data_IF_121663889833
#
_entry.id   IF_121663889833
#
_cell.length_a   1.000
_cell.length_b   1.000
_cell.length_c   1.000
_cell.angle_alpha   90.00
_cell.angle_beta   90.00
_cell.angle_gamma   90.00
#
_symmetry.space_group_name_H-M   'P 1'
#
loop_
_entity.id
_entity.type
_entity.pdbx_description
1 polymer ?
#
# COMPACT_ATOMS: atom_id res chain seq x y z
N UNK A 1 -21.79 -6.90 0.67
CA UNK A 1 -21.07 -7.35 -0.13
C UNK A 1 -21.10 -7.08 -1.46
N UNK A 2 -19.68 -7.28 -2.16
CA UNK A 2 -19.87 -6.38 -3.01
C UNK A 2 -18.28 -6.27 -3.98
N UNK A 3 -18.46 -5.79 -5.14
CA UNK A 3 -16.76 -6.17 -5.82
C UNK A 3 -17.00 -4.25 -6.28
N UNK A 4 -15.55 -3.81 -6.43
CA UNK A 4 -15.63 -2.80 -6.88
C UNK A 4 -14.50 -3.00 -7.77
N UNK A 5 -14.38 -2.44 -9.37
CA UNK A 5 -13.33 -2.34 -10.36
C UNK A 5 -12.91 -1.06 -10.03
N UNK A 6 -11.46 -0.63 -10.30
CA UNK A 6 -10.99 0.78 -10.70
C UNK A 6 -10.49 0.38 -12.02
N UNK A 7 -9.95 1.08 -12.61
CA UNK A 7 -8.75 0.92 -13.58
C UNK A 7 -8.52 2.42 -14.43
N UNK A 8 -7.16 2.28 -14.90
CA UNK A 8 -7.03 3.85 -15.23
C UNK A 8 -5.67 3.84 -16.00
N UNK A 9 -5.67 4.97 -17.12
CA UNK A 9 -4.02 4.94 -17.48
C UNK A 9 -3.89 6.26 -17.23
N UNK A 10 -2.36 6.22 -17.60
CA UNK A 10 -2.43 7.47 -16.88
C UNK A 10 -1.15 7.65 -18.06
N UNK A 11 -0.28 9.18 -18.37
CA UNK A 11 0.10 9.34 -19.70
C UNK A 11 1.66 10.54 -18.59
N UNK A 12 2.73 10.20 -18.35
CA UNK A 12 3.47 10.77 -17.92
C UNK A 12 4.62 10.89 -18.77
N UNK A 13 5.13 12.54 -19.26
CA UNK A 13 6.14 12.88 -19.86
C UNK A 13 7.59 13.43 -18.52
N UNK A 14 8.32 13.23 -19.42
CA UNK A 14 9.47 14.37 -18.87
C UNK A 14 10.17 13.91 -17.50
N UNK A 15 9.70 12.50 -17.19
CA UNK A 15 10.29 11.41 -16.03
C UNK A 15 12.08 11.85 -15.84
N UNK A 16 11.96 12.46 -14.97
CA UNK A 16 13.31 12.86 -14.11
C UNK A 16 13.93 11.53 -13.13
N UNK A 17 14.57 10.71 -13.33
CA UNK A 17 15.44 9.58 -12.37
C UNK A 17 16.25 9.75 -11.96
N UNK A 18 16.69 9.24 -10.76
CA UNK A 18 17.86 9.05 -10.35
C UNK A 18 18.71 7.80 -11.03
N UNK A 19 19.66 7.68 -11.67
CA UNK A 19 20.37 6.22 -11.97
C UNK A 19 21.74 6.55 -11.79
N UNK A 20 22.38 5.53 -11.27
CA UNK A 20 23.78 5.36 -10.42
C UNK A 20 24.15 4.84 -11.42
N UNK A 21 25.36 6.04 -11.35
CA UNK A 21 26.85 6.04 -12.20
C UNK A 21 28.10 5.65 -11.31
N UNK A 22 28.51 3.99 -11.71
CA UNK A 22 29.62 3.95 -11.41
C UNK A 22 30.81 5.16 -11.97
N UNK A 23 31.55 6.02 -11.36
CA UNK A 23 32.48 6.29 -11.74
C UNK A 23 33.85 6.08 -10.96
N UNK A 24 35.08 5.68 -11.96
CA UNK A 24 36.37 5.01 -11.55
C UNK A 24 37.08 6.69 -11.30
N UNK A 25 37.66 5.61 -9.72
CA UNK A 25 38.47 7.14 -9.26
C UNK A 25 39.76 6.26 -10.12
N UNK A 26 40.74 7.08 -10.51
CA UNK A 26 42.25 6.99 -11.01
C UNK A 26 43.17 7.62 -9.92
N UNK A 27 43.95 6.83 -9.84
CA UNK A 27 45.28 7.25 -9.05
C UNK A 27 46.21 8.05 -10.07
N UNK A 28 47.28 8.65 -10.04
CA UNK A 28 48.02 9.57 -10.97
C UNK A 28 48.90 9.18 -11.40
N UNK A 29 49.15 7.71 -11.81
CA UNK A 29 49.69 6.90 -13.05
C UNK A 29 48.18 6.50 -13.84
N UNK A 30 47.21 6.48 -13.62
CA UNK A 30 45.74 6.53 -14.15
C UNK A 30 45.76 4.87 -13.73
N UNK A 31 45.56 4.30 -13.16
CA UNK A 31 45.14 2.72 -12.08
C UNK A 31 43.78 2.97 -11.23
N UNK A 32 42.78 2.24 -11.97
CA UNK A 32 41.73 2.38 -11.22
C UNK A 32 42.10 1.91 -10.04
N UNK A 33 41.70 2.82 -8.97
CA UNK A 33 41.82 2.81 -7.41
C UNK A 33 40.38 2.53 -6.89
N UNK A 34 39.65 2.83 -7.48
CA UNK A 34 37.99 2.87 -6.93
C UNK A 34 36.81 2.97 -7.69
N UNK A 35 35.94 2.51 -7.15
CA UNK A 35 34.54 2.96 -8.07
C UNK A 35 33.85 4.01 -6.80
N UNK A 36 33.98 5.22 -7.17
CA UNK A 36 32.44 5.84 -6.37
C UNK A 36 31.44 5.76 -7.29
N UNK A 37 30.36 5.58 -6.35
CA UNK A 37 28.86 5.50 -6.67
C UNK A 37 27.96 7.13 -6.99
N UNK A 38 28.27 7.74 -7.82
CA UNK A 38 27.50 8.69 -8.05
C UNK A 38 26.00 9.00 -8.64
N UNK A 39 24.94 9.83 -7.79
CA UNK A 39 23.71 9.21 -8.29
C UNK A 39 23.64 10.29 -9.76
N UNK A 40 24.00 10.04 -10.81
CA UNK A 40 23.27 11.25 -12.18
C UNK A 40 21.74 11.30 -12.22
N UNK A 41 21.36 12.48 -12.34
CA UNK A 41 19.93 13.30 -12.77
C UNK A 41 20.10 12.80 -13.75
N UNK A 42 19.24 12.03 -14.93
CA UNK A 42 18.77 11.18 -16.39
C UNK A 42 16.97 11.79 -16.37
N UNK A 43 17.28 12.72 -18.03
CA UNK A 43 15.45 12.78 -18.19
C UNK A 43 15.68 11.58 -18.85
N UNK A 44 14.02 11.27 -18.92
CA UNK A 44 13.55 10.06 -19.75
C UNK A 44 12.55 11.00 -20.72
N UNK A 45 12.94 11.61 -22.08
CA UNK A 45 12.20 12.40 -22.58
C UNK A 45 10.91 11.85 -23.47
N UNK A 46 10.93 10.90 -23.45
CA UNK A 46 10.12 9.10 -23.80
C UNK A 46 8.22 9.60 -23.09
N UNK A 47 7.25 9.08 -23.60
CA UNK A 47 6.30 9.08 -23.59
C UNK A 47 5.89 7.56 -22.44
N UNK A 48 5.85 7.96 -21.19
CA UNK A 48 5.66 6.66 -19.80
C UNK A 48 4.09 6.74 -20.11
N UNK A 49 3.62 5.13 -20.35
CA UNK A 49 2.51 4.59 -20.14
C UNK A 49 2.21 3.83 -19.14
N UNK A 50 1.08 4.59 -18.42
CA UNK A 50 1.56 4.02 -16.80
C UNK A 50 0.05 3.19 -17.00
N UNK A 51 -0.36 2.14 -16.60
CA UNK A 51 -1.58 0.96 -16.41
C UNK A 51 -2.02 0.86 -15.67
N UNK A 52 -3.14 1.03 -14.79
CA UNK A 52 -2.88 1.31 -13.41
C UNK A 52 -4.78 -0.17 -13.38
N UNK A 53 -4.82 -0.96 -12.73
CA UNK A 53 -5.79 -1.84 -12.30
C UNK A 53 -6.34 -2.07 -10.80
N UNK A 54 -7.45 -1.85 -10.02
CA UNK A 54 -7.63 -1.79 -8.77
C UNK A 54 -8.60 -2.72 -8.60
N UNK A 55 -8.85 -3.57 -7.31
CA UNK A 55 -10.13 -4.57 -7.91
C UNK A 55 -10.06 -4.88 -6.04
N UNK A 56 -11.19 -4.28 -5.57
CA UNK A 56 -11.78 -4.62 -4.16
C UNK A 56 -12.81 -5.22 -3.72
N UNK A 57 -12.66 -6.48 -3.28
CA UNK A 57 -13.58 -7.61 -2.84
C UNK A 57 -14.06 -7.14 -1.50
N UNK A 58 -15.16 -7.46 -0.89
CA UNK A 58 -15.69 -7.43 -0.05
C UNK A 58 -16.45 -8.71 0.67
N UNK A 59 -16.06 -9.82 1.20
CA UNK A 59 -16.80 -11.01 1.09
C UNK A 59 -17.11 -11.13 2.31
N UNK A 60 -18.74 -11.58 2.91
CA UNK A 60 -19.02 -11.63 4.13
C UNK A 60 -19.89 -12.86 4.23
N UNK A 61 -19.24 -13.58 5.28
CA UNK A 61 -19.80 -14.63 5.66
C UNK A 61 -20.09 -14.93 6.97
N UNK A 62 -21.40 -14.87 7.33
CA UNK A 62 -21.67 -14.70 9.49
C UNK A 62 -21.35 -13.93 9.86
N UNK A 63 -19.97 -13.82 10.94
CA UNK A 63 -19.42 -13.35 11.41
C UNK A 63 -18.22 -12.90 10.67
N UNK A 64 -17.77 -13.51 10.11
CA UNK A 64 -16.38 -13.24 9.20
C UNK A 64 -16.51 -12.35 8.23
N UNK A 65 -15.71 -11.70 8.46
CA UNK A 65 -15.82 -10.55 7.36
C UNK A 65 -14.12 -10.37 6.56
N UNK A 66 -14.35 -10.75 5.61
CA UNK A 66 -12.80 -10.78 4.55
C UNK A 66 -12.89 -9.41 3.64
N UNK A 67 -12.00 -8.28 3.62
CA UNK A 67 -12.20 -7.13 3.03
C UNK A 67 -11.22 -7.25 1.56
N UNK A 68 -10.73 -7.57 0.79
CA UNK A 68 -9.68 -8.14 -0.50
C UNK A 68 -9.49 -6.60 -1.03
N UNK A 69 -8.36 -5.85 -1.01
CA UNK A 69 -8.10 -5.47 -2.24
C UNK A 69 -6.39 -5.79 -3.16
N UNK A 70 -6.74 -5.78 -4.51
CA UNK A 70 -5.43 -5.98 -5.60
C UNK A 70 -5.37 -4.85 -6.44
N UNK A 71 -4.29 -4.61 -6.38
CA UNK A 71 -3.56 -3.64 -7.31
C UNK A 71 -2.60 -3.96 -7.91
N UNK A 72 -2.66 -3.84 -9.62
CA UNK A 72 -1.83 -3.75 -10.42
C UNK A 72 -1.55 -2.94 -11.18
N UNK A 73 -0.53 -2.76 -11.35
CA UNK A 73 0.13 -1.30 -11.98
C UNK A 73 1.44 -1.97 -13.17
N UNK A 74 1.23 -1.83 -14.25
CA UNK A 74 2.42 -1.75 -15.53
C UNK A 74 2.59 -0.33 -15.93
N UNK A 75 3.66 0.09 -16.34
CA UNK A 75 4.61 0.96 -16.81
C UNK A 75 5.32 0.04 -18.19
N UNK A 76 4.89 1.32 -19.67
CA UNK A 76 5.59 0.43 -20.46
C UNK A 76 7.22 0.64 -20.76
N UNK A 77 7.69 1.29 -19.53
CA UNK A 77 8.82 1.63 -19.41
C UNK A 77 9.69 1.20 -17.82
N UNK A 78 10.19 -0.31 -18.00
CA UNK A 78 10.20 -1.00 -16.58
C UNK A 78 11.58 -0.36 -15.89
N UNK A 79 12.46 -0.07 -16.62
CA UNK A 79 13.79 0.47 -16.25
C UNK A 79 13.67 1.33 -15.57
N UNK A 80 12.84 2.75 -15.76
CA UNK A 80 12.95 3.77 -14.83
C UNK A 80 12.23 4.22 -13.72
N UNK A 81 11.29 3.21 -13.35
CA UNK A 81 10.43 3.01 -12.54
C UNK A 81 9.71 1.69 -12.17
N UNK A 82 10.76 0.91 -10.90
CA UNK A 82 10.18 0.21 -10.77
C UNK A 82 9.08 -0.09 -9.92
N UNK A 83 7.95 -0.47 -10.69
CA UNK A 83 6.65 -0.81 -9.55
C UNK A 83 6.22 -1.49 -9.60
N UNK A 84 5.99 -2.31 -7.76
CA UNK A 84 5.78 -3.66 -7.91
C UNK A 84 4.09 -3.95 -8.83
N UNK A 85 4.29 -4.87 -9.75
CA UNK A 85 3.66 -4.75 -11.19
C UNK A 85 2.29 -5.33 -10.20
N UNK A 86 2.48 -6.38 -9.23
CA UNK A 86 0.99 -6.89 -8.02
C UNK A 86 1.35 -6.49 -6.91
N UNK A 87 0.15 -5.65 -6.29
CA UNK A 87 0.17 -5.51 -4.78
C UNK A 87 -1.14 -6.57 -4.48
N UNK A 88 -0.92 -6.95 -3.31
CA UNK A 88 -2.55 -7.76 -2.86
C UNK A 88 -2.70 -7.78 -0.74
N UNK A 89 -3.59 -6.85 -0.58
CA UNK A 89 -3.80 -6.81 0.87
C UNK A 89 -5.52 -7.53 1.08
N UNK A 90 -5.23 -7.90 2.18
CA UNK A 90 -6.19 -8.33 2.69
C UNK A 90 -6.76 -8.20 4.35
N UNK A 91 -8.04 -7.86 4.65
CA UNK A 91 -8.26 -7.92 6.00
C UNK A 91 -8.90 -8.54 6.65
N UNK A 92 -8.97 -9.91 7.22
CA UNK A 92 -10.01 -10.56 7.73
C UNK A 92 -10.09 -10.30 9.46
N UNK A 93 -11.58 -10.60 9.70
CA UNK A 93 -12.00 -10.20 11.01
C UNK A 93 -13.75 -10.72 11.51
N UNK A 94 -13.49 -11.10 12.37
CA UNK A 94 -15.40 -11.72 13.52
C UNK A 94 -15.53 -10.38 13.83
N UNK A 95 -16.66 -10.62 13.55
CA UNK A 95 -17.97 -9.25 14.65
C UNK A 95 -18.82 -10.37 15.29
N UNK A 96 -18.47 -9.93 16.47
CA UNK A 96 -19.75 -10.53 17.48
C UNK A 96 -20.51 -9.76 18.45
N UNK A 97 -21.75 -10.52 18.46
CA UNK A 97 -22.55 -8.99 19.11
C UNK A 97 -22.44 -9.22 20.64
N UNK A 98 -22.09 -8.18 21.33
CA UNK A 98 -21.93 -8.05 22.73
C UNK A 98 -23.00 -7.98 23.13
N UNK A 99 -23.69 -9.38 23.73
CA UNK A 99 -24.95 -9.21 24.86
C UNK A 99 -24.53 -8.08 26.32
N UNK A 100 -25.61 -7.57 25.85
CA UNK A 100 -25.18 -6.31 27.02
C UNK A 100 -26.10 -6.61 28.76
N UNK A 101 -25.30 -6.58 29.30
CA UNK A 101 -25.60 -7.16 31.16
C UNK A 101 -26.12 -6.23 31.27
N UNK A 102 -27.67 -6.02 31.61
CA UNK A 102 -28.94 -5.12 32.68
C UNK A 102 -28.02 -5.18 33.51
N UNK A 103 -27.69 -3.81 34.11
CA UNK A 103 -27.39 -3.10 35.61
C UNK A 103 -28.53 -3.77 36.04
N UNK A 104 -27.94 -4.38 37.62
CA UNK A 104 -29.35 -4.27 39.03
C UNK A 104 -29.50 -3.32 39.49
N UNK A 105 -30.92 -3.04 38.91
CA UNK A 105 -31.74 -1.92 39.58
C UNK A 105 -31.62 -1.31 40.83
N UNK A 106 -30.99 -0.92 41.52
CA UNK A 106 -31.14 -0.90 42.85
C UNK A 106 -31.70 0.72 42.64
N UNK A 107 -33.25 0.37 42.76
CA UNK A 107 -34.51 1.19 43.25
C UNK A 107 -35.59 0.59 43.94
N UNK A 108 -35.20 0.33 44.73
CA UNK A 108 -36.34 -0.08 45.76
C UNK A 108 -36.07 -1.32 46.93
N UNK A 109 -35.95 -0.09 47.73
CA UNK A 109 -35.60 -0.85 49.34
C UNK A 109 -34.94 0.45 50.10
N UNK A 110 -35.96 1.61 50.65
CA UNK A 110 -35.79 2.72 51.55
C UNK A 110 -37.03 1.68 52.72
N UNK A 111 -36.31 1.78 54.26
CA UNK A 111 -36.74 1.33 55.13
C UNK A 111 -36.69 -0.07 55.56
N UNK A 112 -35.75 -0.33 56.55
CA UNK A 112 -35.98 -0.91 57.94
C UNK A 112 -35.06 -0.03 59.13
N UNK A 113 -35.94 0.78 59.81
CA UNK A 113 -35.73 1.21 61.34
C UNK A 113 -35.13 -0.03 62.38
N UNK A 114 -34.30 -0.17 62.73
CA UNK A 114 -34.60 -0.59 64.24
C UNK A 114 -33.66 -0.47 65.03
N UNK A 115 -33.34 0.66 65.81
CA UNK A 115 -32.95 0.73 66.95
C UNK A 115 -31.52 -0.02 67.30
#
# INVERSE_FOLDING_TARGET
>A
WGTQLRAGVENIKNYTYLANASIPVKDSEGNVTGFKNNAAVRQHSGNIQIFTAMLQQKLKVGIFHLDGEVAYQKSSEQDILPLPELSAYGNLYMKFGLAKKSTPDRNGSRCALFQ
#
